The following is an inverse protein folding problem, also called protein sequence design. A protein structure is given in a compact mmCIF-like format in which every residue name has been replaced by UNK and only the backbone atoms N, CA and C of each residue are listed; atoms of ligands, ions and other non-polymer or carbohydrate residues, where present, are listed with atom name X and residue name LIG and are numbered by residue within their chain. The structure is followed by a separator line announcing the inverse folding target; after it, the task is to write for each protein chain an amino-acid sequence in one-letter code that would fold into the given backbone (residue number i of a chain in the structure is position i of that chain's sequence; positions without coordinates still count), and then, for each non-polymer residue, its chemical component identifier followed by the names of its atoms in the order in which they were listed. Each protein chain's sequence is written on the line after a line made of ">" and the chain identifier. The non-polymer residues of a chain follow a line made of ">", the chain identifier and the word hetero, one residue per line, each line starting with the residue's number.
data_IF_478513098821
#
_entry.id   IF_478513098821
#
_cell.length_a   1.000
_cell.length_b   1.000
_cell.length_c   1.000
_cell.angle_alpha   90.00
_cell.angle_beta   90.00
_cell.angle_gamma   90.00
#
_symmetry.space_group_name_H-M   'P 1'
#
loop_
_entity.id
_entity.type
_entity.pdbx_description
1 polymer ?
#
# COMPACT_ATOMS: atom_id res chain seq x y z
N UNK A 1 -41.44 66.15 -20.05
CA UNK A 1 -41.32 66.38 -19.10
C UNK A 1 -40.80 65.22 -18.62
N UNK A 2 -39.16 65.53 -18.56
CA UNK A 2 -38.26 64.16 -18.30
C UNK A 2 -38.74 63.06 -16.97
N UNK A 3 -38.74 61.73 -17.16
CA UNK A 3 -38.77 61.34 -16.03
C UNK A 3 -37.20 60.29 -16.75
N UNK A 4 -36.37 60.08 -15.00
CA UNK A 4 -35.28 59.82 -14.92
C UNK A 4 -35.33 58.59 -14.90
N UNK A 5 -33.80 58.17 -15.56
CA UNK A 5 -32.94 56.85 -15.23
C UNK A 5 -32.56 56.62 -13.68
N UNK A 6 -33.25 56.12 -12.76
CA UNK A 6 -32.69 55.84 -11.26
C UNK A 6 -33.48 54.48 -11.14
N UNK A 7 -33.32 53.41 -11.68
CA UNK A 7 -33.91 51.92 -10.93
C UNK A 7 -33.27 50.78 -11.46
N UNK A 8 -32.33 50.45 -11.56
CA UNK A 8 -31.66 49.32 -11.98
C UNK A 8 -30.72 48.97 -10.80
N UNK A 9 -30.64 49.81 -9.94
CA UNK A 9 -29.63 49.48 -8.99
C UNK A 9 -30.01 48.91 -7.31
N UNK A 10 -30.85 47.95 -7.18
CA UNK A 10 -31.19 47.26 -5.80
C UNK A 10 -31.85 46.17 -6.47
N UNK A 11 -30.85 44.61 -6.37
CA UNK A 11 -31.43 43.93 -6.15
C UNK A 11 -31.05 42.40 -7.03
N UNK A 12 -29.37 42.74 -6.38
CA UNK A 12 -28.64 41.38 -7.10
C UNK A 12 -28.09 40.74 -5.74
N UNK A 13 -29.08 40.49 -4.69
CA UNK A 13 -29.12 39.43 -3.84
C UNK A 13 -30.28 38.71 -3.83
N UNK A 14 -29.99 37.73 -4.88
CA UNK A 14 -30.63 36.66 -5.24
C UNK A 14 -29.61 34.85 -5.28
N UNK A 15 -29.29 34.54 -3.85
CA UNK A 15 -29.03 33.17 -4.27
C UNK A 15 -27.69 32.30 -4.37
N UNK A 16 -26.88 32.92 -3.63
CA UNK A 16 -25.66 31.67 -3.14
C UNK A 16 -26.57 30.76 -1.83
N UNK A 17 -26.79 29.88 -2.83
CA UNK A 17 -27.29 28.38 -2.13
C UNK A 17 -25.86 27.74 -1.76
N UNK A 18 -25.27 28.25 -1.02
CA UNK A 18 -24.05 27.46 -0.28
C UNK A 18 -24.32 26.09 -0.01
N UNK A 19 -24.02 25.03 -0.87
CA UNK A 19 -24.33 23.97 -0.43
C UNK A 19 -23.12 23.40 -0.12
N UNK A 20 -22.81 23.03 1.08
CA UNK A 20 -21.68 22.28 1.87
C UNK A 20 -21.49 21.02 1.50
N UNK A 21 -20.07 21.39 0.77
CA UNK A 21 -19.21 19.66 -0.01
C UNK A 21 -19.83 19.02 0.64
N UNK A 22 -20.25 17.67 0.52
CA UNK A 22 -21.31 16.68 0.80
C UNK A 22 -20.49 15.23 0.82
N UNK A 23 -20.71 14.10 1.48
CA UNK A 23 -19.19 12.82 0.99
C UNK A 23 -20.10 12.48 -0.07
N UNK A 24 -21.29 13.22 -1.12
CA UNK A 24 -21.46 12.25 -2.97
C UNK A 24 -21.09 13.31 -3.89
N UNK A 25 -20.28 14.48 -3.53
CA UNK A 25 -19.38 15.22 -4.46
C UNK A 25 -18.79 14.81 -5.37
N UNK A 26 -18.50 14.87 -6.56
CA UNK A 26 -18.88 14.09 -7.62
C UNK A 26 -16.87 14.68 -7.72
N UNK A 27 -15.90 13.91 -7.64
CA UNK A 27 -14.34 13.42 -7.96
C UNK A 27 -13.54 14.18 -8.80
N UNK A 28 -14.58 14.50 -10.13
CA UNK A 28 -14.06 15.25 -11.09
C UNK A 28 -14.85 16.81 -11.79
N UNK A 29 -15.65 16.96 -11.07
CA UNK A 29 -16.09 18.01 -10.68
C UNK A 29 -15.99 19.17 -9.49
N UNK A 30 -15.04 20.21 -9.99
CA UNK A 30 -14.70 21.51 -9.50
C UNK A 30 -15.95 21.55 -8.72
N UNK A 31 -16.57 22.05 -7.27
CA UNK A 31 -17.82 22.76 -6.98
C UNK A 31 -18.34 23.10 -7.88
N UNK A 32 -19.72 23.05 -8.64
CA UNK A 32 -20.40 24.28 -9.74
C UNK A 32 -20.24 25.75 -9.31
N UNK A 33 -19.89 25.83 -8.47
CA UNK A 33 -19.73 27.11 -7.98
C UNK A 33 -18.34 27.83 -8.67
N UNK A 34 -17.23 27.11 -8.58
CA UNK A 34 -16.48 27.84 -9.39
C UNK A 34 -16.31 27.58 -10.38
N UNK A 35 -16.21 29.03 -11.33
CA UNK A 35 -15.83 29.12 -12.35
C UNK A 35 -14.26 28.74 -13.06
N UNK A 36 -13.83 28.77 -14.24
CA UNK A 36 -12.02 28.82 -14.86
C UNK A 36 -11.55 29.76 -14.38
N UNK A 37 -12.32 31.23 -14.17
CA UNK A 37 -11.73 32.46 -13.65
C UNK A 37 -11.07 31.96 -12.20
N UNK A 38 -12.07 31.81 -11.36
CA UNK A 38 -11.89 31.81 -9.26
C UNK A 38 -11.01 30.62 -9.65
N UNK A 39 -11.09 29.41 -10.17
CA UNK A 39 -10.09 28.47 -9.84
C UNK A 39 -8.39 28.87 -10.43
N UNK A 40 -8.55 30.02 -11.29
CA UNK A 40 -7.35 30.35 -12.07
C UNK A 40 -6.67 31.36 -10.84
N UNK A 41 -7.67 32.61 -10.35
CA UNK A 41 -7.47 33.13 -9.54
C UNK A 41 -6.98 32.48 -8.18
N UNK A 42 -7.40 31.51 -7.51
CA UNK A 42 -7.12 30.54 -6.43
C UNK A 42 -5.34 29.76 -6.58
N UNK A 43 -5.26 29.79 -7.83
CA UNK A 43 -4.12 28.91 -8.13
C UNK A 43 -3.13 29.94 -8.27
N UNK A 44 -1.80 29.31 -7.70
CA UNK A 44 -0.77 30.45 -7.66
C UNK A 44 -0.32 31.25 -8.37
N UNK A 45 -0.12 32.29 -8.89
CA UNK A 45 1.14 32.71 -9.63
C UNK A 45 2.42 32.58 -9.95
N UNK A 46 2.82 32.00 -8.54
CA UNK A 46 4.49 31.55 -8.66
C UNK A 46 4.94 30.81 -10.55
N UNK A 47 5.96 31.16 -10.50
CA UNK A 47 6.51 30.71 -11.95
C UNK A 47 6.73 29.34 -12.04
N UNK A 48 6.55 28.64 -12.97
CA UNK A 48 6.40 26.86 -13.20
C UNK A 48 7.62 26.61 -12.19
N UNK A 49 9.06 26.61 -12.87
CA UNK A 49 10.42 25.99 -12.28
C UNK A 49 10.25 26.30 -10.70
N UNK A 50 9.56 27.15 -10.25
CA UNK A 50 10.05 27.12 -8.68
C UNK A 50 8.82 26.23 -7.88
N UNK A 51 7.49 26.32 -8.73
CA UNK A 51 6.85 25.04 -8.02
C UNK A 51 7.50 23.85 -8.52
N UNK A 52 7.85 23.45 -9.90
CA UNK A 52 8.73 22.01 -10.51
C UNK A 52 9.48 21.78 -9.30
N UNK A 53 10.38 22.78 -8.83
CA UNK A 53 11.42 22.59 -7.68
C UNK A 53 11.42 21.93 -6.46
N UNK A 54 9.99 22.36 -6.09
CA UNK A 54 9.55 22.29 -4.87
C UNK A 54 8.69 21.07 -4.84
N UNK A 55 8.05 20.41 -5.63
CA UNK A 55 7.39 19.50 -6.23
C UNK A 55 8.49 18.57 -5.98
N UNK A 56 8.97 18.86 -6.84
CA UNK A 56 10.35 17.80 -6.94
C UNK A 56 11.45 17.16 -5.68
N UNK A 57 11.40 18.11 -5.02
CA UNK A 57 12.00 17.63 -3.69
C UNK A 57 11.03 16.96 -2.71
N UNK A 58 9.77 17.40 -2.94
CA UNK A 58 8.73 16.42 -1.79
C UNK A 58 8.77 15.54 -2.45
N UNK A 59 8.38 15.06 -3.63
CA UNK A 59 7.89 14.28 -4.12
C UNK A 59 9.08 12.96 -4.03
N UNK A 60 10.92 13.41 -4.28
CA UNK A 60 11.70 12.69 -4.01
C UNK A 60 12.05 11.79 -2.43
N UNK A 61 11.92 12.96 -1.76
CA UNK A 61 11.80 13.15 0.13
C UNK A 61 10.55 12.33 0.12
N UNK A 62 9.71 12.30 -0.42
CA UNK A 62 8.26 11.65 0.50
C UNK A 62 8.36 9.65 -0.02
N UNK A 63 8.54 9.96 -1.62
CA UNK A 63 8.87 8.64 -2.04
C UNK A 63 10.16 7.89 -1.58
N UNK A 64 10.94 8.50 -1.18
CA UNK A 64 12.34 7.93 -0.43
C UNK A 64 11.50 7.24 1.02
N UNK A 65 10.96 8.23 1.60
CA UNK A 65 10.52 7.63 3.32
C UNK A 65 9.14 6.60 2.68
N UNK A 66 8.55 6.59 2.12
CA UNK A 66 7.22 5.39 1.58
C UNK A 66 7.81 4.15 1.10
N UNK A 67 8.93 4.45 0.30
CA UNK A 67 10.00 3.28 -0.40
C UNK A 67 10.43 2.73 0.70
N UNK A 68 10.92 3.55 1.72
CA UNK A 68 11.80 2.46 2.93
C UNK A 68 11.26 2.21 4.16
N UNK A 69 9.37 2.98 4.02
CA UNK A 69 8.75 2.11 5.08
C UNK A 69 8.04 0.00 4.31
N UNK A 70 8.18 0.10 3.08
CA UNK A 70 7.84 -0.51 2.11
C UNK A 70 9.08 -2.00 2.25
N UNK A 71 10.05 -1.45 2.26
CA UNK A 71 11.39 -2.31 2.27
C UNK A 71 12.14 -2.57 3.79
N UNK A 72 11.54 -2.07 4.72
CA UNK A 72 11.81 -1.99 6.38
C UNK A 72 10.57 -3.26 6.49
N UNK A 73 9.19 -3.13 6.25
CA UNK A 73 8.06 -4.27 6.27
C UNK A 73 8.46 -5.15 5.18
N UNK A 74 9.15 -5.41 4.30
CA UNK A 74 9.19 -6.31 3.98
C UNK A 74 10.53 -7.49 4.79
N UNK A 75 11.25 -7.01 5.16
CA UNK A 75 12.24 -7.72 6.45
C UNK A 75 11.87 -8.38 7.55
N UNK A 76 10.76 -7.87 7.48
CA UNK A 76 10.10 -8.91 8.69
C UNK A 76 9.68 -9.93 8.46
N UNK A 77 8.79 -10.51 7.09
CA UNK A 77 8.96 -11.72 6.67
C UNK A 77 9.90 -12.93 6.18
N UNK A 78 11.27 -11.62 5.46
CA UNK A 78 12.71 -12.01 5.10
C UNK A 78 13.39 -12.94 6.35
N UNK A 79 13.51 -12.19 7.82
CA UNK A 79 13.89 -12.85 8.97
C UNK A 79 13.48 -13.95 9.16
N UNK A 80 12.00 -14.16 9.48
CA UNK A 80 10.92 -15.38 9.18
C UNK A 80 11.68 -16.12 8.45
N UNK A 81 11.92 -16.68 7.07
CA UNK A 81 12.26 -17.17 6.05
C UNK A 81 13.77 -17.58 6.37
N UNK A 82 14.93 -16.72 6.66
CA UNK A 82 16.02 -16.89 7.75
C UNK A 82 15.84 -18.14 8.54
N UNK A 83 15.06 -17.61 9.41
CA UNK A 83 15.53 -18.21 11.10
C UNK A 83 14.66 -19.76 10.51
N UNK A 84 13.15 -19.59 10.13
CA UNK A 84 12.74 -20.72 10.28
C UNK A 84 13.54 -21.76 8.90
N UNK A 85 14.17 -21.24 8.00
CA UNK A 85 15.10 -22.21 7.53
C UNK A 85 16.14 -23.29 7.66
N UNK A 86 16.38 -22.52 8.94
CA UNK A 86 17.45 -22.77 9.70
C UNK A 86 17.16 -24.46 10.61
N UNK A 87 15.72 -24.47 10.58
CA UNK A 87 15.04 -25.15 11.49
C UNK A 87 15.17 -26.74 10.39
N UNK A 88 14.66 -26.45 9.76
CA UNK A 88 14.58 -27.43 8.61
C UNK A 88 13.70 -27.17 6.99
N UNK A 89 13.62 -27.79 5.71
CA UNK A 89 13.05 -27.65 5.20
C UNK A 89 11.42 -28.05 4.89
N UNK A 90 11.61 -28.51 5.71
CA UNK A 90 9.70 -28.97 6.20
C UNK A 90 9.29 -27.79 6.82
N UNK A 91 9.97 -27.38 8.02
CA UNK A 91 9.19 -26.30 8.52
C UNK A 91 9.03 -25.05 7.58
N UNK A 92 10.56 -24.73 6.98
CA UNK A 92 10.49 -23.49 5.74
C UNK A 92 8.94 -23.59 4.95
N UNK A 93 8.69 -24.66 4.32
CA UNK A 93 7.73 -25.26 3.30
C UNK A 93 6.62 -24.83 3.94
N UNK A 94 6.37 -25.60 5.07
CA UNK A 94 4.88 -25.20 5.70
C UNK A 94 4.79 -23.77 6.12
N UNK A 95 5.77 -22.60 6.66
CA UNK A 95 5.66 -21.66 7.06
C UNK A 95 5.19 -20.64 5.43
N UNK A 96 6.03 -21.06 4.46
CA UNK A 96 6.18 -20.24 3.42
C UNK A 96 4.43 -20.38 3.23
N UNK A 97 4.04 -22.05 2.95
CA UNK A 97 2.83 -22.42 2.13
C UNK A 97 1.43 -21.46 3.51
N UNK A 98 2.14 -21.65 4.84
CA UNK A 98 1.13 -20.51 5.48
C UNK A 98 1.56 -19.08 5.41
N UNK A 99 2.01 -18.61 5.28
CA UNK A 99 2.47 -16.96 4.66
C UNK A 99 1.73 -16.84 3.63
N UNK A 100 1.15 -17.47 2.53
CA UNK A 100 0.64 -17.27 1.09
C UNK A 100 -0.68 -17.41 1.17
N UNK A 101 -1.12 -18.59 1.79
CA UNK A 101 -2.37 -18.79 2.52
C UNK A 101 -3.19 -17.51 2.91
N UNK A 102 -2.29 -17.04 4.25
CA UNK A 102 -2.57 -15.65 4.95
C UNK A 102 -2.88 -14.13 4.05
N UNK A 103 -1.59 -14.63 2.89
CA UNK A 103 -1.40 -13.29 2.23
C UNK A 103 -2.66 -13.47 0.87
N UNK A 104 -3.46 -14.38 0.78
CA UNK A 104 -3.84 -14.74 -0.53
C UNK A 104 -5.81 -14.07 0.15
N UNK A 105 -5.62 -14.62 1.58
CA UNK A 105 -7.13 -14.88 2.02
C UNK A 105 -7.21 -13.39 3.00
N UNK A 106 -6.23 -12.98 3.50
CA UNK A 106 -6.42 -11.96 4.84
C UNK A 106 -5.89 -10.62 3.82
N UNK A 107 -4.51 -10.65 4.04
CA UNK A 107 -3.90 -9.64 3.06
C UNK A 107 -4.33 -8.82 2.08
N UNK A 108 -4.12 -9.56 0.78
CA UNK A 108 -4.13 -8.80 -0.38
C UNK A 108 -5.58 -8.26 -0.55
N UNK A 109 -7.02 -8.61 -0.13
CA UNK A 109 -8.07 -8.05 0.04
C UNK A 109 -8.07 -6.76 1.13
N UNK A 110 -7.30 -6.89 2.22
CA UNK A 110 -7.57 -5.77 2.54
C UNK A 110 -6.99 -4.45 2.25
N UNK A 111 -5.31 -5.11 1.63
CA UNK A 111 -4.84 -3.83 0.93
C UNK A 111 -5.56 -3.71 -0.45
N UNK A 112 -6.76 -4.33 -1.06
CA UNK A 112 -7.53 -3.41 -1.73
C UNK A 112 -8.66 -2.82 -1.00
N UNK A 113 -8.95 -2.89 -0.46
CA UNK A 113 -9.93 -2.60 0.52
C UNK A 113 -9.49 -1.16 0.89
N UNK A 114 -8.48 -1.10 1.11
CA UNK A 114 -7.46 0.14 1.69
C UNK A 114 -7.12 1.55 0.28
N UNK A 115 -6.97 0.75 -0.37
CA UNK A 115 -6.58 1.88 -1.33
C UNK A 115 -8.28 2.49 -2.15
N UNK A 116 -8.87 2.23 -1.75
CA UNK A 116 -10.33 2.92 -1.66
C UNK A 116 -10.04 3.24 -0.41
N UNK A 117 -10.18 3.68 0.21
CA UNK A 117 -9.91 4.23 1.34
C UNK A 117 -9.21 5.37 1.82
N UNK A 118 -7.95 5.29 1.27
CA UNK A 118 -6.42 6.01 0.44
C UNK A 118 -7.21 7.33 -0.33
N UNK A 119 -7.70 6.89 -1.26
CA UNK A 119 -8.59 7.78 -2.38
C UNK A 119 -9.64 8.48 -1.64
N UNK A 120 -10.54 8.24 -0.43
CA UNK A 120 -11.51 8.77 0.22
C UNK A 120 -11.45 9.81 1.02
N UNK A 121 -9.74 9.25 1.74
CA UNK A 121 -9.14 10.27 2.78
C UNK A 121 -8.45 11.43 2.18
N UNK A 122 -7.63 11.48 1.00
CA UNK A 122 -7.00 12.27 0.30
C UNK A 122 -7.97 13.56 -0.40
N UNK A 123 -9.10 12.79 -0.71
CA UNK A 123 -10.23 13.59 -1.33
C UNK A 123 -10.73 15.12 0.22
N UNK A 124 -11.28 13.93 0.99
CA UNK A 124 -11.75 14.66 2.29
C UNK A 124 -10.63 15.37 3.09
N UNK A 125 -9.24 15.01 2.88
CA UNK A 125 -8.46 15.78 4.03
C UNK A 125 -8.48 17.61 3.69
N UNK A 126 -8.64 17.88 1.81
CA UNK A 126 -8.47 19.12 1.10
C UNK A 126 -9.91 19.87 0.67
N UNK A 127 -10.77 18.55 0.38
CA UNK A 127 -11.90 19.04 -0.53
C UNK A 127 -13.24 19.73 0.69
N UNK A 128 -13.25 19.37 2.10
CA UNK A 128 -13.76 19.41 3.35
C UNK A 128 -13.10 20.54 4.09
N UNK A 129 -14.19 21.46 4.37
CA UNK A 129 -13.76 22.51 5.60
C UNK A 129 -14.00 21.48 6.86
N UNK A 130 -14.87 20.51 7.15
CA UNK A 130 -14.63 19.78 7.90
C UNK A 130 -13.35 18.68 7.70
N UNK A 131 -12.59 18.87 8.90
CA UNK A 131 -11.56 18.27 9.10
C UNK A 131 -11.82 16.49 9.38
N UNK A 132 -12.86 16.27 10.39
CA UNK A 132 -13.35 14.97 10.97
C UNK A 132 -13.66 14.06 9.86
N UNK A 133 -14.27 14.65 8.01
CA UNK A 133 -14.35 13.50 7.44
C UNK A 133 -13.34 12.40 7.19
N UNK A 134 -11.83 13.37 7.19
CA UNK A 134 -10.76 11.89 7.07
C UNK A 134 -11.39 11.05 7.75
N UNK A 135 -11.80 11.32 9.21
CA UNK A 135 -11.94 9.96 10.40
C UNK A 135 -12.98 9.12 10.06
N UNK A 136 -14.03 9.92 9.16
CA UNK A 136 -15.10 8.93 8.90
C UNK A 136 -14.90 7.94 8.27
N UNK A 137 -13.99 8.44 6.65
CA UNK A 137 -13.73 7.51 6.29
C UNK A 137 -12.36 6.17 6.31
N UNK A 138 -12.23 6.81 7.41
CA UNK A 138 -10.94 5.96 8.22
C UNK A 138 -11.81 4.77 8.79
N UNK A 139 -12.99 5.52 9.45
CA UNK A 139 -13.61 4.25 10.33
C UNK A 139 -14.69 3.67 9.71
N UNK A 140 -14.61 4.17 7.59
CA UNK A 140 -15.32 2.81 6.93
C UNK A 140 -14.35 2.16 6.38
N UNK A 141 -13.09 2.65 6.03
CA UNK A 141 -12.28 1.40 6.06
C UNK A 141 -12.11 0.39 6.95
N UNK A 142 -12.08 0.42 8.13
CA UNK A 142 -12.17 -0.26 9.91
C UNK A 142 -13.45 -1.28 9.38
N UNK A 143 -14.24 -0.63 9.24
CA UNK A 143 -15.37 -1.49 9.24
C UNK A 143 -15.76 -2.30 7.87
N UNK A 144 -15.22 -2.20 6.76
CA UNK A 144 -14.92 -3.00 5.53
C UNK A 144 -14.09 -4.20 5.86
N UNK A 145 -12.93 -3.44 6.64
CA UNK A 145 -11.78 -4.42 7.10
C UNK A 145 -12.36 -5.84 7.54
N UNK A 146 -12.60 -5.26 8.94
CA UNK A 146 -13.07 -5.97 10.15
C UNK A 146 -14.66 -7.10 9.58
N UNK A 147 -15.83 -6.42 8.31
CA UNK A 147 -16.41 -7.62 7.62
C UNK A 147 -15.80 -8.66 6.97
N UNK A 148 -14.82 -8.35 5.95
CA UNK A 148 -13.84 -9.19 5.15
C UNK A 148 -13.42 -9.93 6.43
N UNK A 149 -12.99 -9.78 7.22
CA UNK A 149 -12.08 -10.57 8.42
C UNK A 149 -12.66 -11.40 9.17
N UNK A 150 -14.16 -11.12 9.27
CA UNK A 150 -15.42 -12.34 9.94
C UNK A 150 -14.92 -13.54 9.18
N UNK A 151 -15.22 -13.07 7.65
CA UNK A 151 -15.02 -14.56 6.73
C UNK A 151 -13.83 -14.78 6.39
N UNK A 152 -12.83 -14.26 6.20
CA UNK A 152 -11.07 -14.59 6.49
C UNK A 152 -11.17 -15.40 7.47
N UNK A 153 -11.00 -15.14 8.75
CA UNK A 153 -10.35 -15.94 10.25
C UNK A 153 -11.11 -17.35 9.79
N UNK A 154 -12.13 -17.99 9.85
CA UNK A 154 -12.87 -19.05 9.65
C UNK A 154 -12.23 -20.08 8.63
N UNK A 155 -11.71 -19.22 7.30
CA UNK A 155 -11.15 -19.98 6.44
C UNK A 155 -9.48 -20.58 6.81
N UNK A 156 -9.16 -19.03 7.52
CA UNK A 156 -7.67 -19.52 7.95
C UNK A 156 -7.54 -20.76 9.30
N UNK A 157 -8.42 -20.30 10.19
CA UNK A 157 -9.02 -21.40 11.27
C UNK A 157 -8.77 -23.14 10.75
N UNK A 158 -9.87 -23.13 9.72
CA UNK A 158 -9.43 -24.55 8.94
C UNK A 158 -8.26 -24.69 7.97
N UNK A 159 -7.51 -23.52 7.74
CA UNK A 159 -6.62 -23.58 6.46
C UNK A 159 -5.58 -25.44 6.71
N UNK A 160 -5.70 -26.23 8.10
CA UNK A 160 -4.85 -27.37 8.01
C UNK A 160 -5.93 -28.15 7.32
N UNK A 161 -7.04 -28.17 7.57
CA UNK A 161 -7.89 -28.92 6.70
C UNK A 161 -8.14 -28.82 5.26
N UNK A 162 -8.11 -27.00 4.98
CA UNK A 162 -7.94 -27.20 3.29
C UNK A 162 -6.97 -27.67 2.73
N UNK A 163 -5.79 -27.09 3.37
CA UNK A 163 -4.14 -27.87 2.55
C UNK A 163 -4.39 -29.79 2.55
N UNK A 164 -5.17 -30.23 3.78
CA UNK A 164 -5.52 -31.50 3.63
C UNK A 164 -6.25 -31.91 2.50
N UNK A 165 -7.68 -31.30 2.47
CA UNK A 165 -7.89 -31.69 0.92
C UNK A 165 -7.65 -31.25 -0.29
N UNK A 166 -6.82 -30.44 -0.54
CA UNK A 166 -6.21 -29.89 -1.71
C UNK A 166 -4.76 -30.87 -2.18
N UNK A 167 -4.49 -32.22 -0.88
CA UNK A 167 -3.41 -33.15 -1.08
C UNK A 167 -2.23 -33.03 -0.78
N UNK A 168 -2.25 -31.83 0.01
CA UNK A 168 -0.56 -31.56 0.89
C UNK A 168 -0.05 -32.90 1.69
N UNK A 169 0.74 -32.48 1.90
CA UNK A 169 1.88 -33.56 2.59
C UNK A 169 0.95 -33.53 3.84
N UNK A 170 0.18 -34.18 5.10
CA UNK A 170 -0.09 -34.02 6.59
C UNK A 170 0.67 -33.65 7.22
N UNK A 171 2.33 -33.78 7.14
CA UNK A 171 3.27 -32.82 8.29
C UNK A 171 3.10 -31.39 7.73
N UNK A 172 2.95 -31.38 6.88
CA UNK A 172 3.56 -29.98 5.95
C UNK A 172 1.71 -29.42 6.02
N UNK A 173 0.88 -29.66 5.74
CA UNK A 173 -0.45 -29.33 6.37
C UNK A 173 -0.71 -29.40 8.00
N UNK A 174 -0.70 -29.60 8.69
CA UNK A 174 -0.11 -29.99 10.04
C UNK A 174 0.25 -28.34 10.64
N UNK A 175 1.34 -28.43 10.31
CA UNK A 175 2.76 -27.38 10.31
C UNK A 175 1.84 -26.20 10.26
N UNK A 176 1.75 -26.23 8.94
CA UNK A 176 0.79 -24.95 8.03
C UNK A 176 -0.61 -24.29 8.84
N UNK A 177 -1.19 -25.11 9.10
CA UNK A 177 -2.44 -25.12 10.32
C UNK A 177 -1.78 -24.73 11.71
N UNK A 178 -0.50 -24.63 12.23
CA UNK A 178 0.24 -24.11 13.83
C UNK A 178 0.34 -23.03 12.93
N UNK A 179 1.44 -22.67 12.01
CA UNK A 179 1.11 -21.30 12.10
C UNK A 179 0.15 -20.49 11.58
N UNK A 180 -0.36 -20.46 10.80
CA UNK A 180 -2.00 -19.97 10.40
C UNK A 180 -2.42 -19.63 11.59
N UNK A 181 -2.66 -21.00 12.62
CA UNK A 181 -3.63 -20.48 13.90
C UNK A 181 -3.17 -19.47 15.02
N UNK A 182 -1.86 -19.10 15.01
CA UNK A 182 -1.03 -18.36 15.65
C UNK A 182 -1.07 -17.08 14.30
N UNK A 183 -0.76 -16.53 13.62
CA UNK A 183 -0.98 -15.54 13.13
C UNK A 183 -2.16 -14.88 12.85
N UNK A 184 -3.01 -15.48 12.99
CA UNK A 184 -4.50 -15.46 12.98
C UNK A 184 -4.77 -14.10 13.74
N UNK A 185 -3.97 -13.87 15.02
CA UNK A 185 -3.68 -13.05 16.27
C UNK A 185 -2.98 -12.00 15.66
N UNK A 186 -2.22 -11.47 14.49
CA UNK A 186 -1.31 -10.76 14.03
C UNK A 186 -2.57 -10.03 13.02
N UNK A 187 -3.27 -10.58 12.65
CA UNK A 187 -4.19 -9.89 10.97
C UNK A 187 -4.83 -8.60 11.74
N UNK A 188 -5.28 -8.90 12.44
CA UNK A 188 -5.95 -7.26 13.12
C UNK A 188 -4.98 -5.81 13.32
N UNK A 189 -4.02 -6.38 13.98
CA UNK A 189 -3.27 -5.27 14.10
C UNK A 189 -2.67 -4.90 12.89
N UNK A 190 -1.85 -5.67 12.46
CA UNK A 190 -1.19 -5.69 10.96
C UNK A 190 -2.33 -5.12 9.85
N UNK A 191 -3.49 -5.24 9.88
CA UNK A 191 -4.31 -4.14 9.10
C UNK A 191 -5.14 -2.60 9.22
N UNK A 192 -5.28 -2.92 10.80
CA UNK A 192 -5.43 -1.66 11.97
C UNK A 192 -4.03 -0.96 11.37
N UNK A 193 -2.86 -1.08 11.53
CA UNK A 193 -1.25 -0.53 11.33
C UNK A 193 -1.34 0.14 9.65
N UNK A 194 -1.53 -0.69 8.93
CA UNK A 194 -1.92 -0.37 7.53
C UNK A 194 -2.92 0.56 7.36
N UNK A 195 -3.89 0.70 8.20
CA UNK A 195 -4.90 1.72 7.51
C UNK A 195 -4.76 3.22 8.20
N UNK A 196 -4.37 2.98 9.59
CA UNK A 196 -3.30 4.00 9.98
C UNK A 196 -2.23 4.76 8.81
N UNK A 197 -1.39 4.03 8.86
CA UNK A 197 -0.31 4.29 7.88
C UNK A 197 -0.92 4.84 6.50
N UNK A 198 -2.20 4.48 5.82
CA UNK A 198 -2.79 5.11 4.83
C UNK A 198 -3.55 6.56 5.18
N UNK A 199 -3.78 6.45 6.07
CA UNK A 199 -4.51 7.78 6.89
C UNK A 199 -3.82 8.68 7.09
N UNK A 200 -2.40 8.36 7.37
CA UNK A 200 -1.01 9.78 7.61
C UNK A 200 -0.81 9.85 6.29
N UNK A 201 -0.49 8.82 5.13
CA UNK A 201 0.03 9.01 3.64
C UNK A 201 -1.29 10.37 3.25
N UNK A 202 -2.64 10.05 3.31
CA UNK A 202 -3.38 10.76 2.62
C UNK A 202 -3.49 12.38 3.31
N UNK A 203 -2.89 12.45 4.34
CA UNK A 203 -2.53 13.67 4.95
C UNK A 203 -0.92 13.89 5.02
N UNK A 204 -0.47 13.70 3.50
CA UNK A 204 1.19 13.92 3.27
C UNK A 204 2.03 13.68 4.08
N UNK A 205 1.71 12.77 5.65
CA UNK A 205 2.61 12.47 6.41
C UNK A 205 3.45 10.69 6.13
N UNK A 206 4.36 11.15 5.48
CA UNK A 206 5.02 9.80 4.59
C UNK A 206 5.86 9.02 5.26
N UNK A 207 6.26 10.06 6.21
CA UNK A 207 7.74 9.36 7.51
C UNK A 207 7.29 8.45 8.90
N UNK A 208 5.41 8.48 8.90
CA UNK A 208 4.78 8.05 10.00
C UNK A 208 4.97 6.31 10.36
N UNK A 209 4.87 5.85 9.19
CA UNK A 209 4.87 4.29 8.48
C UNK A 209 6.88 3.94 8.85
N UNK A 210 7.23 4.81 8.12
CA UNK A 210 8.77 4.21 8.12
C UNK A 210 9.13 4.61 10.02
N UNK A 211 8.89 5.26 10.46
CA UNK A 211 9.99 5.75 11.54
C UNK A 211 9.18 4.69 13.13
N UNK A 212 7.92 4.24 12.83
CA UNK A 212 7.46 2.86 13.31
C UNK A 212 8.41 1.55 12.98
N UNK A 213 8.48 1.76 11.68
CA UNK A 213 9.19 0.30 11.06
C UNK A 213 10.36 0.46 11.54
N UNK A 214 11.09 1.30 11.69
CA UNK A 214 12.70 1.64 12.10
C UNK A 214 12.85 1.49 13.47
N UNK A 215 12.17 0.69 14.06
CA UNK A 215 11.79 0.53 15.59
C UNK A 215 11.75 -0.75 15.74
N UNK A 216 10.18 -1.33 14.88
CA UNK A 216 9.97 -2.42 15.08
C UNK A 216 10.77 -3.76 14.30
N UNK A 217 10.95 -3.42 13.10
CA UNK A 217 12.46 -4.42 12.76
C UNK A 217 13.32 -4.85 13.06
N UNK A 218 14.28 -4.35 13.99
CA UNK A 218 15.26 -4.35 15.06
C UNK A 218 14.86 -5.79 16.09
N UNK A 219 13.37 -4.80 16.48
CA UNK A 219 13.21 -5.60 17.80
C UNK A 219 12.64 -6.83 17.21
N UNK A 220 11.74 -6.63 15.95
CA UNK A 220 11.29 -8.41 15.33
C UNK A 220 12.47 -9.18 15.60
N UNK A 221 13.67 -9.06 14.61
CA UNK A 221 14.96 -9.74 14.59
C UNK A 221 15.20 -10.51 15.98
N UNK A 222 15.45 -9.22 16.64
CA UNK A 222 15.65 -10.22 18.06
C UNK A 222 14.94 -10.98 18.81
N UNK A 223 13.70 -10.16 18.74
CA UNK A 223 12.38 -11.53 19.46
C UNK A 223 12.31 -12.26 18.62
N UNK A 224 12.74 -13.10 17.52
CA UNK A 224 12.23 -13.81 16.06
C UNK A 224 13.75 -14.67 16.80
N UNK A 225 14.63 -13.97 17.03
CA UNK A 225 15.84 -15.06 17.17
C UNK A 225 15.79 -15.81 18.56
N UNK A 226 15.54 -14.95 19.51
CA UNK A 226 14.89 -15.27 20.60
C UNK A 226 14.18 -16.47 20.69
N UNK A 227 13.07 -16.78 20.10
CA UNK A 227 11.80 -17.30 20.27
C UNK A 227 12.09 -18.38 19.34
N UNK A 228 13.18 -18.46 18.40
CA UNK A 228 13.34 -19.85 17.48
C UNK A 228 14.32 -20.50 17.80
N UNK A 229 15.33 -19.68 18.13
CA UNK A 229 17.07 -20.07 18.29
C UNK A 229 17.32 -20.40 20.00
N UNK A 230 16.80 -19.17 20.73
CA UNK A 230 17.32 -19.52 22.05
C UNK A 230 16.90 -20.91 22.35
N UNK A 231 17.78 -21.22 23.78
CA UNK A 231 17.63 -22.36 24.67
C UNK A 231 16.02 -22.68 25.38
N UNK A 232 15.39 -21.38 25.20
CA UNK A 232 14.00 -21.01 26.08
C UNK A 232 13.42 -21.17 25.01
N UNK A 233 13.53 -20.87 23.35
CA UNK A 233 12.55 -20.39 22.46
C UNK A 233 11.85 -21.54 22.43
N UNK A 234 10.53 -21.55 21.76
CA UNK A 234 9.07 -22.64 21.42
C UNK A 234 9.89 -22.75 19.72
N UNK A 235 10.31 -22.84 18.98
CA UNK A 235 11.40 -23.58 18.00
C UNK A 235 10.39 -22.81 16.85
N UNK A 236 9.70 -23.48 15.75
CA UNK A 236 9.31 -23.58 14.68
C UNK A 236 7.81 -22.40 14.83
N UNK A 237 7.25 -22.42 16.16
CA UNK A 237 6.12 -21.44 16.42
C UNK A 237 6.49 -20.22 17.05
N UNK A 238 7.85 -19.86 17.08
CA UNK A 238 8.48 -18.63 17.66
C UNK A 238 8.39 -17.72 16.18
N UNK A 239 8.50 -18.03 15.46
CA UNK A 239 8.53 -17.05 13.88
C UNK A 239 7.26 -16.63 13.81
N UNK A 240 5.92 -17.22 14.18
CA UNK A 240 4.85 -16.78 13.91
C UNK A 240 4.23 -15.97 15.05
N UNK A 241 4.87 -16.30 16.28
CA UNK A 241 4.90 -15.55 17.71
C UNK A 241 5.29 -14.04 17.47
N UNK A 242 6.78 -14.45 17.08
CA UNK A 242 7.29 -12.68 16.65
C UNK A 242 6.61 -12.03 15.88
N UNK A 243 6.33 -12.69 14.72
CA UNK A 243 5.16 -12.04 13.94
C UNK A 243 4.15 -11.21 14.54
N UNK A 244 3.21 -12.10 15.85
CA UNK A 244 1.96 -11.27 15.66
C UNK A 244 2.34 -10.14 16.79
N UNK A 245 3.91 -10.21 17.46
CA UNK A 245 4.16 -9.31 18.43
C UNK A 245 4.41 -8.29 17.73
N UNK A 246 5.61 -8.43 17.10
CA UNK A 246 5.40 -6.51 15.76
C UNK A 246 4.00 -6.01 15.46
N UNK A 247 3.33 -6.79 14.80
CA UNK A 247 2.24 -6.51 14.10
C UNK A 247 1.51 -5.74 15.36
N UNK A 248 1.07 -5.64 16.97
CA UNK A 248 0.76 -5.56 17.69
C UNK A 248 2.27 -4.03 18.07
N UNK A 249 3.35 -4.43 17.70
CA UNK A 249 4.19 -3.47 18.18
C UNK A 249 3.91 -2.30 16.90
N UNK A 250 3.44 -2.19 15.46
CA UNK A 250 3.33 -2.06 14.97
C UNK A 250 2.29 -1.03 15.07
N UNK A 251 0.92 -1.14 15.42
CA UNK A 251 -0.34 -0.77 15.66
C UNK A 251 -0.26 0.02 17.10
N UNK A 252 0.55 -0.61 18.07
CA UNK A 252 0.28 0.66 19.02
C UNK A 252 1.99 1.31 18.92
N UNK A 253 2.95 1.37 17.68
CA UNK A 253 3.97 2.73 17.45
C UNK A 253 2.78 3.63 16.80
N UNK A 254 2.31 3.33 15.54
CA UNK A 254 1.28 4.02 14.73
C UNK A 254 0.44 4.75 15.45
N UNK A 255 -0.44 4.41 16.75
CA UNK A 255 -1.59 5.23 16.86
C UNK A 255 -0.23 6.22 18.09
N UNK A 256 0.83 5.69 18.41
CA UNK A 256 1.55 6.54 19.72
C UNK A 256 2.13 7.86 18.65
N UNK A 257 2.13 7.72 17.12
CA UNK A 257 2.44 8.82 16.38
C UNK A 257 1.55 9.32 15.92
N UNK A 258 0.00 8.96 15.49
CA UNK A 258 -0.97 9.47 15.61
C UNK A 258 -1.04 10.62 16.54
N UNK A 259 -0.99 10.37 17.12
CA UNK A 259 -1.63 10.90 18.94
C UNK A 259 -0.50 12.10 19.16
N UNK A 260 1.15 12.22 18.52
CA UNK A 260 2.05 13.07 18.89
C UNK A 260 1.91 14.06 17.46
N UNK A 261 0.93 13.59 16.26
CA UNK A 261 1.39 14.62 15.09
C UNK A 261 0.13 15.13 14.75
N UNK A 262 0.04 16.57 13.76
CA UNK A 262 -1.28 16.87 13.76
C UNK A 262 -2.14 15.94 13.26
N UNK A 263 -2.08 14.68 12.49
CA UNK A 263 -3.06 13.95 11.76
C UNK A 263 -4.44 14.01 12.99
N UNK A 264 -3.98 13.78 14.41
CA UNK A 264 -5.15 13.71 15.08
C UNK A 264 -6.60 14.18 15.29
N UNK A 265 -6.02 15.92 14.81
CA UNK A 265 -7.38 16.53 14.68
C UNK A 265 -8.21 15.96 13.37
N UNK A 266 -7.49 14.99 12.70
CA UNK A 266 -7.80 14.51 11.61
C UNK A 266 -8.97 13.05 11.71
N UNK A 267 -8.62 12.69 13.12
CA UNK A 267 -9.55 12.26 13.47
C UNK A 267 -11.10 12.02 13.98
N UNK A 268 -11.10 13.25 14.49
CA UNK A 268 -12.97 13.20 15.30
C UNK A 268 -13.04 12.22 16.30
N UNK A 269 -13.66 11.60 16.38
CA UNK A 269 -14.33 10.38 16.97
C UNK A 269 -15.04 9.08 16.40
N UNK A 270 -15.03 8.40 17.48
CA UNK A 270 -15.85 6.89 16.39
C UNK A 270 -17.36 7.78 16.69
N UNK A 271 -17.91 7.91 15.44
CA UNK A 271 -19.30 7.95 14.96
C UNK A 271 -20.28 7.46 13.83
N UNK A 272 -21.30 6.60 14.60
CA UNK A 272 -22.13 5.73 13.85
C UNK A 272 -22.53 6.28 11.92
N UNK A 273 -22.09 7.43 12.68
CA UNK A 273 -22.67 8.44 11.03
C UNK A 273 -21.99 8.05 10.14
N UNK A 274 -20.36 7.37 10.55
CA UNK A 274 -19.75 7.35 9.15
C UNK A 274 -19.87 5.70 8.91
N UNK A 275 -20.97 4.62 9.37
CA UNK A 275 -21.61 4.02 8.81
C UNK A 275 -22.34 4.35 7.25
N UNK A 276 -23.17 5.51 7.22
CA UNK A 276 -23.79 5.97 5.90
C UNK A 276 -22.58 5.80 4.80
N UNK A 277 -23.73 5.47 3.74
CA UNK A 277 -22.76 5.56 2.66
C UNK A 277 -21.97 4.68 2.43
N UNK A 278 -22.02 3.15 3.06
CA UNK A 278 -20.79 2.36 2.68
C UNK A 278 -20.65 1.96 1.39
N UNK A 279 -22.38 1.93 0.55
CA UNK A 279 -21.97 1.56 -0.63
C UNK A 279 -21.44 2.11 -2.25
N UNK A 280 -21.25 3.45 -1.89
CA UNK A 280 -19.86 4.22 -2.50
C UNK A 280 -18.63 3.55 -2.01
N UNK A 281 -17.94 3.13 -0.69
CA UNK A 281 -17.06 2.82 -0.55
C UNK A 281 -16.94 1.35 -0.98
N UNK A 282 -17.66 0.18 -0.88
CA UNK A 282 -17.60 -0.91 -1.86
C UNK A 282 -17.78 -0.85 -3.17
N UNK A 283 -18.34 0.00 -3.57
CA UNK A 283 -18.17 0.56 -5.22
C UNK A 283 -16.71 0.78 -5.72
N UNK A 284 -15.91 1.46 -4.78
CA UNK A 284 -14.67 1.73 -4.89
C UNK A 284 -13.61 0.34 -4.69
N UNK A 285 -14.07 0.03 -3.58
CA UNK A 285 -13.24 -1.33 -2.69
C UNK A 285 -13.08 -2.28 -3.34
N UNK A 286 -14.70 -2.48 -3.99
CA UNK A 286 -14.74 -4.13 -4.48
C UNK A 286 -13.61 -4.80 -5.89
N UNK A 287 -13.36 -3.41 -6.75
CA UNK A 287 -12.95 -3.16 -7.82
C UNK A 287 -11.57 -3.43 -7.53
N UNK A 288 -10.95 -2.89 -6.56
CA UNK A 288 -9.53 -2.33 -5.90
C UNK A 288 -9.11 -3.79 -5.36
N UNK A 289 -10.00 -4.73 -4.24
CA UNK A 289 -9.82 -5.77 -3.96
C UNK A 289 -9.35 -6.42 -5.05
N UNK A 290 -10.44 -6.95 -6.09
CA UNK A 290 -10.36 -8.10 -7.61
C UNK A 290 -9.09 -7.66 -8.26
N UNK A 291 -8.57 -6.34 -8.32
CA UNK A 291 -7.38 -5.65 -9.08
C UNK A 291 -6.18 -6.34 -8.22
N UNK A 292 -6.51 -6.08 -7.29
CA UNK A 292 -4.74 -6.49 -5.73
C UNK A 292 -4.80 -8.47 -6.20
N UNK A 293 -5.70 -8.62 -5.76
CA UNK A 293 -5.62 -9.95 -6.25
C UNK A 293 -5.89 -11.04 -7.10
N UNK A 294 -6.49 -10.57 -8.65
CA UNK A 294 -6.15 -10.55 -10.00
C UNK A 294 -4.33 -10.74 -10.19
N UNK A 295 -3.50 -9.50 -9.40
CA UNK A 295 -2.53 -9.42 -10.30
C UNK A 295 -1.53 -10.41 -9.41
N UNK A 296 -1.60 -10.72 -8.00
CA UNK A 296 -1.04 -11.60 -7.08
C UNK A 296 -1.41 -13.12 -7.87
N UNK A 297 -2.43 -13.60 -8.42
CA UNK A 297 -3.07 -14.74 -8.90
C UNK A 297 -2.22 -15.21 -10.41
N UNK A 298 -2.13 -13.87 -10.96
CA UNK A 298 -1.35 -13.86 -12.56
C UNK A 298 0.43 -14.20 -12.03
N UNK A 299 0.58 -13.90 -11.38
CA UNK A 299 2.27 -14.13 -10.61
C UNK A 299 2.11 -15.34 -10.70
N UNK A 300 1.38 -15.98 -9.78
CA UNK A 300 1.28 -17.29 -9.30
C UNK A 300 1.33 -18.43 -10.65
N UNK A 301 0.27 -17.83 -11.67
CA UNK A 301 -0.01 -18.48 -12.97
C UNK A 301 1.31 -18.12 -13.71
N UNK A 302 2.10 -17.47 -13.62
CA UNK A 302 3.52 -17.47 -14.40
C UNK A 302 4.29 -18.32 -14.47
N UNK A 303 4.32 -18.83 -12.38
CA UNK A 303 5.70 -19.11 -11.92
C UNK A 303 4.94 -20.84 -12.33
N UNK A 304 3.59 -21.17 -11.73
CA UNK A 304 2.74 -23.05 -12.71
C UNK A 304 3.04 -22.72 -13.91
N UNK A 305 2.82 -21.86 -14.80
CA UNK A 305 3.24 -22.33 -16.43
C UNK A 305 4.62 -22.09 -16.47
N UNK A 306 6.11 -21.63 -16.25
CA UNK A 306 6.98 -21.20 -15.98
C UNK A 306 7.86 -23.16 -16.06
N UNK A 307 6.75 -23.55 -14.77
CA UNK A 307 7.59 -24.80 -14.24
C UNK A 307 6.73 -26.25 -15.24
N UNK A 308 6.45 -26.02 -15.91
CA UNK A 308 5.83 -27.06 -17.31
C UNK A 308 7.11 -27.04 -17.79
N UNK A 309 8.03 -26.15 -18.63
CA UNK A 309 9.07 -26.15 -19.11
C UNK A 309 10.49 -26.23 -18.52
N UNK A 310 10.34 -26.77 -17.10
CA UNK A 310 11.95 -27.90 -16.65
C UNK A 310 12.03 -26.54 -15.92
N UNK A 311 12.72 -27.29 -14.84
CA UNK A 311 13.44 -26.66 -13.36
C UNK A 311 14.54 -25.13 -13.54
N UNK A 312 15.38 -25.31 -15.17
CA UNK A 312 16.04 -24.22 -15.60
C UNK A 312 15.00 -22.84 -15.78
N UNK A 313 14.02 -23.41 -16.19
CA UNK A 313 12.63 -22.03 -16.80
C UNK A 313 12.11 -21.43 -15.40
N UNK A 314 12.35 -22.23 -14.66
CA UNK A 314 11.12 -22.38 -13.96
C UNK A 314 12.13 -21.21 -12.42
N UNK A 315 13.67 -21.84 -12.02
CA UNK A 315 14.61 -20.81 -12.09
C UNK A 315 14.83 -19.35 -12.27
N UNK A 316 14.98 -19.41 -13.41
CA UNK A 316 15.09 -18.46 -14.33
C UNK A 316 14.05 -17.35 -14.15
N UNK A 317 12.62 -17.87 -14.44
CA UNK A 317 11.38 -16.98 -14.06
C UNK A 317 11.54 -16.87 -12.63
N UNK A 318 11.81 -17.79 -11.29
CA UNK A 318 11.99 -17.45 -10.23
C UNK A 318 12.79 -16.07 -9.57
N UNK A 319 13.56 -16.37 -10.24
CA UNK A 319 15.37 -15.23 -9.96
C UNK A 319 14.46 -13.65 -10.99
N UNK A 320 13.52 -13.60 -11.75
CA UNK A 320 12.70 -12.85 -12.72
C UNK A 320 11.83 -11.94 -11.73
N UNK A 321 10.77 -12.99 -11.37
CA UNK A 321 9.77 -12.12 -10.18
C UNK A 321 10.11 -11.66 -9.02
N UNK A 322 11.52 -12.20 -8.44
CA UNK A 322 12.39 -11.60 -7.20
C UNK A 322 12.60 -10.39 -7.12
N UNK A 323 13.24 -10.25 -8.77
CA UNK A 323 14.07 -8.74 -9.09
C UNK A 323 12.35 -7.68 -9.98
N UNK A 324 11.45 -8.28 -10.23
CA UNK A 324 10.44 -7.47 -10.13
C UNK A 324 9.74 -6.78 -8.99
N UNK A 325 9.79 -8.26 -7.96
CA UNK A 325 9.77 -7.51 -6.38
C UNK A 325 10.03 -6.53 -5.56
N UNK A 326 11.06 -6.79 -6.32
CA UNK A 326 12.34 -5.39 -5.78
C UNK A 326 12.22 -4.13 -6.20
N UNK A 327 11.94 -4.27 -7.58
CA UNK A 327 12.01 -2.51 -8.30
C UNK A 327 10.24 -2.22 -8.17
N UNK A 328 9.30 -3.30 -8.41
CA UNK A 328 8.17 -2.82 -7.82
C UNK A 328 8.28 -2.11 -6.45
N UNK A 329 8.78 -1.78 -5.33
CA UNK A 329 8.47 -1.48 -3.90
C UNK A 329 9.39 -0.60 -4.38
N UNK A 330 10.16 -0.38 -4.81
CA UNK A 330 10.43 1.37 -5.55
C UNK A 330 9.49 2.42 -5.77
N UNK A 331 9.22 1.59 -7.41
CA UNK A 331 7.97 2.22 -8.00
C UNK A 331 6.49 2.60 -7.21
N UNK A 332 6.36 1.20 -6.26
CA UNK A 332 5.09 1.36 -5.51
C UNK A 332 5.21 2.74 -4.55
N UNK A 333 6.69 2.65 -4.03
CA UNK A 333 6.99 4.09 -2.95
C UNK A 333 6.69 5.77 -3.53
N UNK A 334 6.67 5.66 -4.74
CA UNK A 334 6.19 6.68 -5.48
C UNK A 334 4.71 7.21 -5.81
N UNK A 335 4.51 5.76 -5.95
CA UNK A 335 2.93 5.56 -5.70
C UNK A 335 2.20 6.19 -4.93
N UNK A 336 2.09 5.83 -4.42
CA UNK A 336 1.63 6.12 -2.37
C UNK A 336 1.77 7.21 -1.93
N UNK A 337 3.23 7.64 -2.54
CA UNK A 337 3.58 9.32 -2.21
C UNK A 337 3.21 10.28 -3.27
N UNK A 338 2.61 9.94 -4.75
CA UNK A 338 2.09 11.10 -5.44
C UNK A 338 0.40 10.79 -5.75
N UNK A 339 0.47 9.40 -5.14
CA UNK A 339 -1.25 9.53 -5.52
C UNK A 339 -2.41 10.22 -4.48
N UNK A 340 -1.79 10.41 -3.06
CA UNK A 340 -2.36 11.47 -1.99
C UNK A 340 -2.13 12.97 -2.55
N UNK A 341 -1.37 12.95 -2.99
CA UNK A 341 -0.74 14.48 -3.32
C UNK A 341 -1.43 15.23 -4.44
N UNK A 342 -1.28 14.26 -5.61
CA UNK A 342 -2.25 14.72 -6.67
C UNK A 342 -3.75 15.37 -6.35
N UNK A 343 -4.09 14.11 -5.80
CA UNK A 343 -5.58 14.12 -4.82
C UNK A 343 -6.07 15.30 -4.12
N UNK A 344 -4.52 15.51 -3.45
CA UNK A 344 -4.71 16.52 -1.87
C UNK A 344 -5.08 18.14 -2.89
N UNK A 345 -4.09 17.93 -4.05
CA UNK A 345 -4.14 19.50 -4.85
C UNK A 345 -5.58 19.52 -5.60
N UNK A 346 -6.00 18.57 -6.12
CA UNK A 346 -7.45 18.57 -6.88
C UNK A 346 -7.95 18.96 -6.05
N UNK A 347 -7.84 18.57 -4.28
CA UNK A 347 -9.51 18.96 -3.62
C UNK A 347 -9.05 20.25 -2.93
N UNK A 348 -7.76 20.62 -3.02
CA UNK A 348 -7.65 22.22 -2.76
C UNK A 348 -7.86 22.84 -3.73
N UNK A 349 -8.54 22.88 -4.72
CA UNK A 349 -8.75 23.45 -5.84
C UNK A 349 -7.35 24.09 -6.84
N UNK A 350 -6.29 23.35 -7.05
CA UNK A 350 -5.07 23.86 -7.18
C UNK A 350 -4.91 23.21 -8.73
N UNK A 351 -5.59 23.24 -9.83
CA UNK A 351 -5.29 22.35 -10.73
C UNK A 351 -3.80 22.36 -11.14
N UNK A 352 -3.25 23.64 -11.62
CA UNK A 352 -2.05 24.04 -12.09
C UNK A 352 -0.87 23.18 -11.03
N UNK A 353 -0.97 23.16 -10.11
CA UNK A 353 -0.01 22.64 -9.03
C UNK A 353 -0.35 21.57 -9.02
N UNK A 354 -1.76 20.76 -9.40
CA UNK A 354 -2.11 19.14 -9.58
C UNK A 354 -0.87 18.90 -10.78
N UNK A 355 -1.18 19.92 -12.25
CA UNK A 355 -0.81 19.09 -12.96
C UNK A 355 0.62 18.85 -13.04
N UNK A 356 1.64 19.68 -12.41
CA UNK A 356 2.74 20.15 -12.71
C UNK A 356 3.31 18.92 -11.36
N UNK A 357 3.09 18.69 -10.19
CA UNK A 357 2.88 17.39 -9.49
C UNK A 357 2.84 15.98 -10.26
N UNK A 358 1.67 16.27 -10.86
CA UNK A 358 2.01 14.83 -12.56
C UNK A 358 2.96 14.79 -13.14
N UNK A 359 3.15 15.50 -13.46
CA UNK A 359 4.21 15.87 -14.65
C UNK A 359 5.71 15.67 -14.13
N UNK A 360 5.89 16.04 -12.59
CA UNK A 360 6.93 15.28 -12.06
C UNK A 360 7.10 13.96 -11.08
N UNK A 361 5.66 13.47 -11.29
CA UNK A 361 5.96 12.09 -10.24
C UNK A 361 5.79 11.24 -11.52
N UNK A 362 5.59 11.77 -13.11
CA UNK A 362 6.03 10.96 -13.98
C UNK A 362 7.41 10.96 -14.35
N UNK A 363 7.95 11.90 -14.47
CA UNK A 363 9.38 12.24 -14.47
C UNK A 363 10.23 11.25 -13.03
N UNK A 364 10.26 11.56 -12.08
CA UNK A 364 10.19 10.80 -11.38
C UNK A 364 10.51 9.34 -11.35
N UNK A 365 9.24 8.79 -11.77
CA UNK A 365 9.51 7.10 -12.31
C UNK A 365 10.11 6.75 -13.35
N UNK A 366 10.30 7.58 -14.14
CA UNK A 366 10.76 7.58 -15.58
C UNK A 366 12.31 7.75 -15.34
N UNK A 367 13.09 8.12 -14.51
CA UNK A 367 13.90 8.43 -14.03
C UNK A 367 14.72 7.25 -13.28
N UNK A 368 13.76 7.00 -12.11
CA UNK A 368 13.83 5.95 -11.34
C UNK A 368 13.96 4.31 -12.58
N UNK A 369 12.96 4.26 -13.35
CA UNK A 369 12.74 2.70 -14.14
C UNK A 369 14.40 3.05 -15.13
N UNK A 370 14.47 4.16 -15.39
CA UNK A 370 15.98 4.06 -16.38
C UNK A 370 17.17 4.13 -15.46
N UNK A 371 17.11 4.34 -14.43
CA UNK A 371 18.71 4.04 -13.61
C UNK A 371 18.00 2.79 -13.45
N UNK A 372 17.25 1.84 -12.89
CA UNK A 372 17.16 0.39 -13.29
C UNK A 372 17.51 -0.64 -13.89
N UNK A 373 16.81 -0.02 -15.49
CA UNK A 373 17.14 -0.89 -16.95
C UNK A 373 19.04 -0.56 -16.54
N UNK A 374 19.56 0.76 -16.77
CA UNK A 374 20.91 0.82 -17.01
C UNK A 374 21.28 -0.24 -15.76
N UNK A 375 21.26 -0.01 -14.64
CA UNK A 375 21.50 -1.50 -13.75
C UNK A 375 21.57 -2.95 -13.66
N UNK A 376 20.31 -3.47 -14.79
CA UNK A 376 20.34 -4.43 -14.78
C UNK A 376 20.72 -4.56 -16.23
N UNK A 377 21.05 -3.79 -17.24
CA UNK A 377 21.84 -3.75 -18.07
C UNK A 377 23.60 -4.12 -17.96
N UNK A 378 23.52 -3.46 -17.29
CA UNK A 378 25.20 -3.44 -17.25
C UNK A 378 25.70 -4.37 -16.22
N UNK A 379 24.96 -4.42 -15.19
CA UNK A 379 25.16 -5.51 -13.66
C UNK A 379 24.25 -6.56 -13.38
N UNK A 380 23.10 -6.93 -14.94
CA UNK A 380 22.56 -8.09 -14.34
C UNK A 380 22.82 -9.31 -14.12
N UNK A 381 24.04 -9.82 -14.89
CA UNK A 381 25.27 -10.48 -14.73
C UNK A 381 25.65 -10.82 -13.18
N UNK A 382 26.03 -9.65 -12.38
CA UNK A 382 26.21 -9.47 -10.97
C UNK A 382 24.96 -9.54 -10.50
N UNK A 383 23.89 -8.79 -10.21
CA UNK A 383 22.59 -9.16 -9.83
C UNK A 383 22.18 -10.38 -10.17
N UNK A 384 22.37 -10.99 -10.79
CA UNK A 384 21.97 -13.01 -10.98
C UNK A 384 22.65 -13.61 -9.90
N UNK A 385 23.61 -13.72 -10.38
CA UNK A 385 24.80 -14.28 -9.69
C UNK A 385 24.99 -13.96 -8.07
N UNK A 386 24.26 -13.13 -7.60
CA UNK A 386 23.21 -13.14 -6.49
C UNK A 386 22.45 -14.57 -5.62
N UNK A 387 21.73 -14.62 -7.18
CA UNK A 387 20.60 -15.78 -6.72
C UNK A 387 21.19 -17.27 -6.87
N UNK A 388 21.94 -17.63 -8.10
CA UNK A 388 22.94 -18.45 -8.50
C UNK A 388 23.94 -18.70 -9.05
N UNK A 389 25.11 -19.58 -8.71
CA UNK A 389 26.05 -20.12 -9.52
C UNK A 389 26.01 -20.37 -11.05
N UNK A 390 24.73 -21.35 -10.82
CA UNK A 390 24.52 -22.02 -12.21
C UNK A 390 24.74 -21.70 -13.35
N UNK A 391 25.30 -21.68 -14.16
CA UNK A 391 25.33 -21.06 -15.62
C UNK A 391 24.60 -21.49 -16.90
N UNK A 392 23.82 -22.39 -16.27
CA UNK A 392 22.40 -22.40 -17.79
C UNK A 392 21.17 -21.23 -17.00
N UNK A 393 21.05 -21.53 -15.33
CA UNK A 393 20.17 -20.35 -14.89
C UNK A 393 20.31 -19.17 -15.57
N UNK A 394 21.98 -18.91 -14.99
CA UNK A 394 22.29 -17.40 -15.80
C UNK A 394 21.93 -16.70 -17.07
N UNK A 395 22.07 -18.12 -18.01
CA UNK A 395 22.14 -17.61 -19.27
C UNK A 395 20.24 -17.40 -19.78
N UNK A 396 19.71 -18.16 -18.75
CA UNK A 396 17.92 -18.37 -19.23
C UNK A 396 17.81 -17.08 -18.56
N UNK A 397 17.65 -16.54 -17.40
CA UNK A 397 17.38 -15.63 -16.67
C UNK A 397 18.05 -14.44 -17.67
N UNK A 398 18.96 -14.63 -18.40
CA UNK A 398 20.04 -12.89 -19.10
C UNK A 398 18.69 -12.83 -20.42
N UNK A 399 18.44 -14.04 -21.19
CA UNK A 399 17.42 -13.75 -22.24
C UNK A 399 15.72 -13.24 -21.62
N UNK A 400 15.53 -13.50 -20.60
CA UNK A 400 14.15 -12.92 -20.23
C UNK A 400 14.32 -11.32 -19.69
N UNK A 401 15.83 -11.07 -19.35
CA UNK A 401 15.94 -9.86 -18.92
C UNK A 401 15.60 -8.27 -19.50
N UNK A 402 15.65 -8.45 -20.91
CA UNK A 402 14.77 -7.11 -21.72
C UNK A 402 13.25 -7.07 -21.34
N UNK A 403 12.78 -8.13 -21.21
CA UNK A 403 11.24 -8.40 -21.13
C UNK A 403 10.66 -7.89 -19.72
N UNK A 404 11.77 -7.82 -18.88
CA UNK A 404 11.36 -7.26 -17.39
C UNK A 404 12.09 -6.32 -17.40
N UNK A 405 13.07 -5.69 -18.36
CA UNK A 405 13.59 -4.14 -17.92
C UNK A 405 12.26 -3.01 -19.43
N UNK A 406 11.52 -4.20 -19.79
CA UNK A 406 10.32 -3.53 -20.24
C UNK A 406 9.23 -3.37 -19.43
N UNK A 407 8.53 -4.01 -19.03
CA UNK A 407 7.73 -4.57 -17.84
C UNK A 407 8.30 -3.20 -16.47
N UNK A 408 9.49 -2.92 -16.07
CA UNK A 408 9.46 -2.22 -15.02
C UNK A 408 9.47 -0.67 -15.84
N UNK A 409 9.21 -0.28 -16.88
CA UNK A 409 8.89 1.11 -17.45
C UNK A 409 6.97 1.58 -16.99
N UNK A 410 6.46 0.56 -17.66
CA UNK A 410 4.79 0.39 -17.63
C UNK A 410 4.50 -0.39 -16.09
N UNK A 411 5.14 -0.66 -15.16
CA UNK A 411 4.23 -0.71 -13.76
C UNK A 411 4.35 0.06 -13.01
N UNK A 412 5.73 0.66 -13.30
CA UNK A 412 5.50 2.25 -12.34
C UNK A 412 4.83 3.74 -12.54
#
# INVERSE_FOLDING_TARGET
>A
MVFTMADITTNIEAGVVERSTTETTSLLHAPQSWTEAELTEHDTHEPYFTVALKELKWMTTSSFWTALALLLQSLIPFVNVVSVGHLGATQLAAMVLSTNCYAVIASAPSIGMMGAMETFCGNAYTASRDKTLVGFHLQRGLVAVFAHLIIAVPILLNGERILLAIGQEPLIAHLSGQYLNIQILGILPMTLFEACKCFLQSQELMSGGTTVLGFVVPIHATINYLLVHSTYGIGYKGAAVATVISDWLMLCGILIYIKRSRAIEYWGRWDPKALRNMYEFYKLAIPSVITVCASCFCFELLSVSSSYFGAISLAATSIAINTNNFTFQISSGIGYSSGPRIGNLIGAGKPRWARISRDISLLVVAATGAIVIIFLTFCGRLWISVYTSDAEVVHETLKLMPVFCAYVIFDG
#
